data_IF_274027523331
#
_entry.id   IF_274027523331
#
_cell.length_a   1.000
_cell.length_b   1.000
_cell.length_c   1.000
_cell.angle_alpha   90.00
_cell.angle_beta   90.00
_cell.angle_gamma   90.00
#
_symmetry.space_group_name_H-M   'P 1'
#
loop_
_entity.id
_entity.type
_entity.pdbx_description
1 polymer ?
#
# COMPACT_ATOMS: atom_id res chain seq x y z
N UNK A 1 -2.98 -7.53 29.43
CA UNK A 1 -3.82 -6.18 29.13
C UNK A 1 -2.20 -5.33 29.83
N UNK A 2 -1.40 -5.35 30.65
CA UNK A 2 -0.38 -4.47 31.27
C UNK A 2 0.58 -4.29 30.25
N UNK A 3 1.12 -5.25 29.08
CA UNK A 3 2.03 -5.36 28.75
C UNK A 3 1.88 -4.27 27.50
N UNK A 4 0.73 -4.29 26.65
CA UNK A 4 0.38 -3.06 25.63
C UNK A 4 0.44 -1.86 25.96
N UNK A 5 0.04 -1.63 27.05
CA UNK A 5 -0.04 -0.44 28.16
C UNK A 5 1.46 0.54 27.87
N UNK A 6 2.18 -0.37 28.19
CA UNK A 6 3.78 0.09 28.13
C UNK A 6 3.99 0.43 26.69
N UNK A 7 3.72 -0.32 25.67
CA UNK A 7 3.78 0.07 24.28
C UNK A 7 3.17 0.81 24.08
N UNK A 8 1.91 1.12 24.70
CA UNK A 8 1.16 3.06 23.80
C UNK A 8 1.83 3.95 24.90
N UNK A 9 2.03 3.87 25.80
CA UNK A 9 2.77 4.53 26.49
C UNK A 9 4.01 4.84 25.90
N UNK A 10 5.04 4.20 25.51
CA UNK A 10 6.43 4.36 24.92
C UNK A 10 6.19 4.99 23.22
N UNK A 11 5.47 4.73 23.03
CA UNK A 11 4.60 5.43 21.65
C UNK A 11 4.21 6.62 21.70
N UNK A 12 3.28 7.07 22.51
CA UNK A 12 2.72 8.15 23.66
C UNK A 12 3.81 9.11 23.26
N UNK A 13 5.15 8.97 24.07
CA UNK A 13 6.14 9.54 24.83
C UNK A 13 6.94 9.87 23.92
N UNK A 14 7.19 8.97 22.64
CA UNK A 14 7.79 9.05 21.41
C UNK A 14 7.00 10.58 20.55
N UNK A 15 6.06 10.71 20.65
CA UNK A 15 5.00 11.94 20.21
C UNK A 15 4.70 13.11 20.84
N UNK A 16 5.78 13.16 22.00
CA UNK A 16 5.58 14.32 23.08
C UNK A 16 6.86 15.12 23.05
N UNK A 17 8.05 14.70 22.29
CA UNK A 17 8.74 16.05 22.32
C UNK A 17 8.88 16.83 20.95
N UNK A 18 7.93 17.53 20.85
CA UNK A 18 8.02 18.61 19.73
C UNK A 18 8.52 20.11 19.80
N UNK A 19 9.39 19.80 20.53
CA UNK A 19 9.94 21.81 19.61
C UNK A 19 9.47 21.97 18.69
N UNK A 20 9.05 23.48 17.72
CA UNK A 20 8.86 23.65 16.84
C UNK A 20 9.98 23.27 15.54
N UNK A 21 10.24 22.14 15.38
CA UNK A 21 11.08 21.78 14.09
C UNK A 21 10.24 21.35 12.75
N UNK A 22 10.36 21.49 11.85
CA UNK A 22 10.33 21.23 10.72
C UNK A 22 9.11 19.59 10.64
N UNK A 23 8.14 19.57 10.00
CA UNK A 23 7.22 18.33 9.50
C UNK A 23 7.81 17.41 9.10
N UNK A 24 7.97 16.17 10.75
CA UNK A 24 8.81 14.85 10.53
C UNK A 24 8.35 13.76 10.11
N UNK A 25 6.80 13.74 10.61
CA UNK A 25 6.30 12.56 10.48
C UNK A 25 4.46 12.92 9.24
N UNK A 26 4.23 11.88 9.08
CA UNK A 26 3.08 12.28 8.06
C UNK A 26 2.20 10.80 7.94
N UNK A 27 0.68 10.55 8.26
CA UNK A 27 0.16 9.67 7.68
C UNK A 27 -0.48 9.84 6.68
N UNK A 28 -0.88 9.11 5.63
CA UNK A 28 -1.74 9.19 4.84
C UNK A 28 -2.51 7.92 4.35
N UNK A 29 -3.56 8.19 3.68
CA UNK A 29 -4.48 6.98 2.97
C UNK A 29 -4.91 7.47 1.71
N UNK A 30 -4.41 6.36 0.42
CA UNK A 30 -4.95 6.54 -1.10
C UNK A 30 -6.24 6.31 -1.17
N UNK A 31 -7.00 7.63 -1.69
CA UNK A 31 -8.90 7.42 -1.73
C UNK A 31 -9.09 6.56 -2.60
N UNK A 32 -8.25 6.27 -3.90
CA UNK A 32 -8.10 5.31 -5.22
C UNK A 32 -8.29 4.25 -5.02
N UNK A 33 -7.30 3.81 -3.57
CA UNK A 33 -7.75 2.50 -2.97
C UNK A 33 -8.72 2.16 -2.61
N UNK A 34 -9.52 2.88 -2.03
CA UNK A 34 -10.72 2.54 -1.83
C UNK A 34 -11.71 2.36 -2.90
N UNK A 35 -11.44 3.45 -4.37
CA UNK A 35 -12.14 2.82 -5.30
C UNK A 35 -12.01 1.48 -5.85
N UNK A 36 -10.84 0.73 -5.46
CA UNK A 36 -10.62 -0.29 -5.85
C UNK A 36 -11.13 -1.38 -4.98
N UNK A 37 -12.56 -1.92 -4.89
CA UNK A 37 -12.95 -2.78 -4.54
C UNK A 37 -12.94 -3.00 -2.61
N UNK A 38 -12.85 -1.92 -2.66
CA UNK A 38 -13.01 -1.15 -1.10
C UNK A 38 -11.31 -1.84 -0.58
N UNK A 39 -11.01 -1.73 -1.15
CA UNK A 39 -9.04 -1.90 -0.63
C UNK A 39 -8.62 -0.34 0.38
N UNK A 40 -8.63 -0.83 1.64
CA UNK A 40 -8.16 -0.13 2.99
C UNK A 40 -7.10 0.05 2.62
N UNK A 41 -5.97 0.87 3.29
CA UNK A 41 -4.45 1.50 3.12
C UNK A 41 -4.52 1.94 4.26
N UNK A 42 -3.11 2.65 4.56
CA UNK A 42 -2.23 2.98 5.49
C UNK A 42 -0.93 3.31 5.18
N UNK A 43 -0.37 4.70 4.73
CA UNK A 43 0.98 4.87 4.84
C UNK A 43 1.56 5.81 5.88
N UNK A 44 2.90 5.51 6.08
CA UNK A 44 3.22 6.34 7.31
C UNK A 44 4.69 6.81 6.45
N UNK A 45 4.82 8.32 7.02
CA UNK A 45 6.32 8.24 6.64
C UNK A 45 6.73 9.75 7.31
N UNK A 46 8.51 8.83 7.79
CA UNK A 46 8.90 9.57 8.31
C UNK A 46 10.38 10.29 8.10
N UNK A 47 10.74 11.76 8.24
CA UNK A 47 11.58 12.39 7.60
C UNK A 47 12.86 12.37 8.29
N UNK A 48 13.79 11.78 7.54
CA UNK A 48 15.34 11.16 8.42
C UNK A 48 16.54 12.76 7.87
N UNK A 49 15.73 13.13 6.92
CA UNK A 49 17.05 14.64 6.42
C UNK A 49 15.56 15.38 5.56
N UNK A 50 16.56 16.40 5.36
CA UNK A 50 15.70 17.44 4.52
C UNK A 50 15.25 16.94 3.15
N UNK A 51 15.88 16.17 3.08
CA UNK A 51 15.83 15.61 1.69
C UNK A 51 15.15 14.06 1.32
N UNK A 52 15.16 13.63 2.74
CA UNK A 52 15.13 11.82 2.40
C UNK A 52 13.95 11.60 3.71
N UNK A 53 13.04 10.82 3.06
CA UNK A 53 11.50 10.07 4.37
C UNK A 53 12.03 8.58 3.85
N UNK A 54 12.10 8.11 5.02
CA UNK A 54 11.64 6.71 5.04
C UNK A 54 10.27 6.29 5.11
N UNK A 55 9.63 5.33 4.26
CA UNK A 55 7.60 5.10 4.21
C UNK A 55 7.72 3.38 4.66
N UNK A 56 6.71 3.06 5.01
CA UNK A 56 6.01 2.26 5.54
C UNK A 56 4.29 2.16 5.49
N UNK A 57 4.13 1.19 4.37
CA UNK A 57 2.19 1.25 4.16
C UNK A 57 2.20 -0.31 4.08
N UNK A 58 0.72 -0.42 4.12
CA UNK A 58 -0.17 -1.47 4.74
C UNK A 58 -1.59 -1.51 3.34
N UNK A 59 -1.68 -2.32 2.96
CA UNK A 59 -3.16 -2.40 2.27
C UNK A 59 -3.96 -3.58 2.64
N UNK A 60 -5.11 -3.71 2.52
CA UNK A 60 -5.84 -4.97 3.33
C UNK A 60 -7.21 -4.44 2.46
N UNK A 61 -7.82 -5.61 2.11
CA UNK A 61 -9.14 -6.08 1.03
C UNK A 61 -9.51 -7.72 1.70
N UNK A 62 -10.35 -7.52 1.99
CA UNK A 62 -11.16 -8.57 2.66
C UNK A 62 -12.35 -9.40 1.78
N UNK A 63 -12.65 -8.27 1.07
CA UNK A 63 -14.07 -8.11 0.41
C UNK A 63 -14.23 -9.20 -0.67
N UNK A 64 -15.28 -10.14 -0.54
CA UNK A 64 -15.60 -11.05 -1.63
C UNK A 64 -17.38 -10.27 -1.83
N UNK A 65 -17.08 -10.12 -3.21
CA UNK A 65 -18.84 -9.95 -3.48
C UNK A 65 -19.75 -11.02 -4.48
N UNK A 66 -20.66 -10.95 -4.20
CA UNK A 66 -21.54 -12.12 -4.71
C UNK A 66 -21.50 -13.09 -4.36
N UNK A 67 -21.36 -13.63 -2.78
CA UNK A 67 -20.46 -15.19 -2.16
C UNK A 67 -21.76 -15.63 -2.59
N UNK A 68 -21.07 -17.32 -2.86
CA UNK A 68 -22.08 -18.52 -2.52
C UNK A 68 -22.81 -18.76 -4.31
N UNK A 69 -22.32 -18.03 -5.41
CA UNK A 69 -22.69 -17.68 -6.96
C UNK A 69 -21.76 -17.87 -7.51
N UNK A 70 -21.72 -19.41 -8.33
CA UNK A 70 -20.06 -20.00 -8.66
C UNK A 70 -19.85 -18.90 -10.30
N UNK A 71 -20.80 -18.17 -10.91
CA UNK A 71 -20.84 -17.30 -12.57
C UNK A 71 -20.43 -16.01 -11.90
N UNK A 72 -21.37 -15.62 -10.63
CA UNK A 72 -21.23 -14.71 -10.56
C UNK A 72 -20.43 -13.75 -9.15
N UNK A 73 -19.60 -14.55 -8.73
CA UNK A 73 -18.69 -14.74 -7.50
C UNK A 73 -17.20 -13.80 -8.06
N UNK A 74 -17.14 -12.48 -7.67
CA UNK A 74 -15.41 -11.83 -8.05
C UNK A 74 -15.01 -11.19 -6.43
N UNK A 75 -13.48 -11.88 -6.43
CA UNK A 75 -12.70 -11.36 -5.55
C UNK A 75 -11.34 -10.37 -5.81
N UNK A 76 -11.12 -9.25 -5.07
CA UNK A 76 -9.78 -8.85 -4.85
C UNK A 76 -9.36 -8.78 -3.77
N UNK A 77 -9.18 -10.13 -3.04
CA UNK A 77 -8.59 -10.27 -1.71
C UNK A 77 -7.21 -9.97 -1.85
N UNK A 78 -6.65 -9.00 -0.57
CA UNK A 78 -5.43 -8.72 -0.80
C UNK A 78 -4.90 -8.63 0.42
N UNK A 79 -3.64 -8.69 0.73
CA UNK A 79 -2.65 -8.22 1.85
C UNK A 79 -1.44 -7.88 1.78
N UNK A 80 -1.12 -6.21 1.84
CA UNK A 80 0.06 -6.41 1.14
C UNK A 80 0.84 -4.95 2.51
N UNK A 81 2.43 -5.12 2.08
CA UNK A 81 3.32 -4.47 3.05
C UNK A 81 4.35 -3.91 2.00
N UNK A 82 4.55 -2.65 2.07
CA UNK A 82 5.62 -1.65 1.31
C UNK A 82 6.45 -1.40 2.51
N UNK A 83 8.01 -0.99 2.39
CA UNK A 83 8.54 -0.34 2.94
C UNK A 83 9.49 0.30 2.19
N UNK A 84 10.28 1.57 2.43
CA UNK A 84 10.69 2.36 1.38
C UNK A 84 11.56 3.76 1.75
N UNK A 85 11.75 4.65 0.93
CA UNK A 85 12.43 5.77 0.63
C UNK A 85 11.83 6.48 -0.15
N UNK A 86 11.57 8.01 0.19
CA UNK A 86 11.63 8.99 -0.78
C UNK A 86 12.79 9.59 -0.99
N UNK A 87 13.11 10.40 -1.83
CA UNK A 87 13.89 11.22 -2.36
C UNK A 87 13.00 12.69 -2.57
N UNK A 88 13.49 13.65 -2.07
CA UNK A 88 12.66 15.14 -2.60
C UNK A 88 13.59 16.06 -2.35
N UNK A 89 13.64 16.21 -3.78
CA UNK A 89 14.60 17.61 -4.59
C UNK A 89 14.67 18.63 -3.83
N UNK A 90 13.64 18.77 -3.26
CA UNK A 90 13.41 20.69 -2.92
C UNK A 90 13.23 19.89 -1.18
N UNK A 91 12.00 19.55 -0.19
CA UNK A 91 12.08 19.46 1.10
C UNK A 91 11.22 18.59 0.83
N UNK A 92 11.25 17.64 2.13
CA UNK A 92 10.30 16.57 2.79
C UNK A 92 9.42 17.21 3.19
N UNK A 93 8.28 16.29 2.54
CA UNK A 93 6.39 16.67 2.81
C UNK A 93 6.09 17.36 1.83
N UNK A 94 6.74 18.23 0.55
CA UNK A 94 6.29 19.29 -0.42
C UNK A 94 6.94 19.17 -2.00
N UNK A 95 6.11 19.02 -2.68
CA UNK A 95 6.38 19.39 -4.01
C UNK A 95 6.73 17.89 -4.62
N UNK A 96 7.56 17.37 -5.28
CA UNK A 96 8.40 16.55 -5.83
C UNK A 96 9.05 15.48 -5.29
N UNK A 97 8.63 14.44 -5.59
CA UNK A 97 9.42 12.95 -4.94
C UNK A 97 9.53 12.02 -5.89
N UNK A 98 10.70 10.89 -5.53
CA UNK A 98 10.94 10.13 -6.01
C UNK A 98 11.28 8.90 -4.87
N UNK A 99 10.56 7.74 -5.15
CA UNK A 99 10.67 6.88 -4.12
C UNK A 99 10.99 5.03 -4.95
N UNK A 100 11.59 4.36 -4.02
CA UNK A 100 12.15 3.02 -3.93
C UNK A 100 11.47 2.26 -3.09
N UNK A 101 10.31 1.10 -3.42
CA UNK A 101 9.82 0.46 -2.27
C UNK A 101 10.31 -1.09 -2.06
N UNK A 102 10.04 -1.77 -1.61
CA UNK A 102 9.76 -3.11 -1.47
C UNK A 102 9.11 -3.12 -1.13
N UNK A 103 8.18 -4.49 -1.90
CA UNK A 103 6.23 -4.67 -1.07
C UNK A 103 6.28 -6.31 -1.46
N UNK A 104 5.16 -6.46 -0.53
CA UNK A 104 5.18 -8.27 -0.40
C UNK A 104 3.73 -8.05 -0.46
N UNK A 105 3.33 -9.23 -1.52
CA UNK A 105 1.31 -9.08 -0.92
C UNK A 105 1.50 -10.34 -1.16
N UNK A 106 0.27 -10.99 -0.28
CA UNK A 106 -0.64 -12.42 -0.48
C UNK A 106 -2.06 -11.19 -0.96
N UNK A 107 -1.98 -12.63 -2.46
CA UNK A 107 -3.48 -12.07 -3.08
C UNK A 107 -4.30 -13.29 -3.67
N UNK A 108 -5.60 -12.93 -3.64
CA UNK A 108 -6.89 -13.90 -4.45
C UNK A 108 -7.60 -13.12 -4.95
N UNK A 109 -7.36 -13.63 -6.29
CA UNK A 109 -8.18 -12.88 -7.47
C UNK A 109 -8.97 -13.47 -8.05
N UNK A 110 -9.99 -13.46 -8.52
CA UNK A 110 -10.93 -14.16 -9.59
C UNK A 110 -12.17 -13.00 -9.75
N UNK A 111 -13.12 -14.26 -10.83
CA UNK A 111 -14.09 -13.80 -11.01
C UNK A 111 -14.40 -12.52 -11.59
N UNK A 112 -13.43 -11.19 -11.83
CA UNK A 112 -13.26 -9.83 -12.75
C UNK A 112 -13.35 -10.11 -14.00
N UNK A 113 -12.14 -10.97 -14.81
CA UNK A 113 -12.35 -11.04 -16.29
C UNK A 113 -12.71 -12.27 -16.63
N UNK A 114 -12.84 -13.09 -16.01
CA UNK A 114 -12.70 -14.74 -16.25
C UNK A 114 -13.31 -15.17 -15.00
N UNK A 115 -13.70 -16.17 -14.87
CA UNK A 115 -14.27 -17.05 -13.88
C UNK A 115 -12.74 -17.98 -13.38
N UNK A 116 -11.72 -17.91 -13.76
CA UNK A 116 -10.58 -18.07 -13.56
C UNK A 116 -10.07 -17.30 -11.78
N UNK A 117 -9.57 -17.93 -11.31
CA UNK A 117 -9.21 -17.37 -9.83
C UNK A 117 -7.64 -17.83 -9.74
N UNK A 118 -6.95 -16.43 -9.48
CA UNK A 118 -5.80 -16.96 -8.70
C UNK A 118 -4.87 -16.18 -7.58
N UNK A 119 -4.74 -17.22 -6.64
CA UNK A 119 -3.97 -16.74 -5.27
C UNK A 119 -2.51 -16.73 -5.31
N UNK A 120 -2.35 -16.58 -4.23
CA UNK A 120 -0.55 -16.42 -4.24
C UNK A 120 0.30 -15.57 -3.43
N UNK A 121 1.53 -15.10 -3.70
CA UNK A 121 2.19 -14.43 -3.38
C UNK A 121 3.06 -13.79 -4.30
N UNK A 122 3.52 -12.70 -3.69
CA UNK A 122 4.58 -11.89 -4.49
C UNK A 122 5.68 -10.67 -3.86
N UNK A 123 6.56 -10.59 -4.38
CA UNK A 123 7.48 -10.25 -3.70
C UNK A 123 8.30 -9.27 -4.70
N UNK A 124 8.61 -7.93 -4.04
CA UNK A 124 9.52 -7.42 -5.26
C UNK A 124 9.61 -5.59 -4.96
N UNK A 125 10.64 -5.44 -5.83
CA UNK A 125 10.91 -3.86 -5.99
C UNK A 125 10.24 -2.67 -6.90
N UNK A 126 9.88 -1.66 -6.43
CA UNK A 126 8.95 -0.74 -7.36
C UNK A 126 9.72 0.49 -7.00
N UNK A 127 9.70 0.99 -7.99
CA UNK A 127 10.13 2.41 -8.33
C UNK A 127 8.31 3.81 -9.01
N UNK A 128 8.83 4.89 -8.01
CA UNK A 128 7.35 5.67 -7.70
C UNK A 128 8.03 7.22 -7.90
N UNK A 129 7.20 7.59 -8.37
CA UNK A 129 7.12 9.31 -8.75
C UNK A 129 6.20 10.23 -8.44
N UNK A 130 5.88 11.36 -7.53
CA UNK A 130 4.63 11.59 -7.79
C UNK A 130 5.01 13.58 -7.12
N UNK A 131 4.31 13.85 -6.48
CA UNK A 131 4.29 15.70 -6.31
C UNK A 131 3.03 15.65 -5.09
N UNK A 132 3.14 16.39 -4.23
CA UNK A 132 2.76 16.64 -3.06
C UNK A 132 2.66 18.24 -3.27
N UNK A 133 0.83 18.30 -2.99
CA UNK A 133 0.37 19.89 -3.12
C UNK A 133 -0.09 19.83 -1.73
N UNK A 134 0.65 21.21 -0.96
CA UNK A 134 -0.02 21.64 0.58
C UNK A 134 -0.92 22.13 0.41
N UNK A 135 -2.24 21.70 1.29
CA UNK A 135 -3.87 21.80 1.55
C UNK A 135 -3.40 23.39 2.50
N UNK A 136 -2.83 23.38 3.67
CA UNK A 136 -2.22 23.59 4.69
C UNK A 136 -1.23 23.49 5.41
N UNK A 137 -0.63 23.68 6.95
CA UNK A 137 -0.30 23.61 7.67
C UNK A 137 0.06 21.79 8.21
N UNK A 138 -1.00 21.69 8.06
CA UNK A 138 -1.05 20.08 8.27
C UNK A 138 -1.64 18.94 7.42
N UNK A 139 -1.97 19.73 6.21
CA UNK A 139 -3.05 18.62 5.21
C UNK A 139 -2.05 19.25 3.71
N UNK A 140 -2.11 17.67 3.52
CA UNK A 140 -1.22 17.57 2.06
C UNK A 140 -2.09 16.49 0.98
N UNK A 141 -2.11 16.97 -0.33
CA UNK A 141 -2.87 16.04 -1.35
C UNK A 141 -1.76 15.47 -1.88
N UNK A 142 -1.36 14.61 -2.10
CA UNK A 142 -0.18 13.49 -3.15
C UNK A 142 -0.65 13.02 -4.18
N UNK A 143 0.02 12.72 -5.39
CA UNK A 143 -0.27 12.55 -6.64
C UNK A 143 0.95 11.52 -6.76
N UNK A 144 0.88 10.52 -7.40
CA UNK A 144 1.34 9.48 -7.69
C UNK A 144 1.53 8.57 -8.48
N UNK A 145 2.42 7.70 -9.24
CA UNK A 145 2.42 6.55 -10.12
C UNK A 145 3.84 5.95 -10.22
N UNK A 146 3.39 4.53 -10.11
CA UNK A 146 4.30 3.87 -10.02
C UNK A 146 4.56 2.31 -10.56
N UNK A 147 6.08 1.63 -11.08
CA UNK A 147 5.85 0.26 -11.34
C UNK A 147 6.44 -0.61 -10.18
N UNK A 148 5.86 -2.01 -10.14
CA UNK A 148 6.37 -2.57 -9.31
C UNK A 148 6.53 -4.19 -10.09
N UNK A 149 7.80 -4.36 -9.84
CA UNK A 149 7.71 -5.70 -10.61
C UNK A 149 8.79 -6.82 -9.53
N UNK A 150 8.52 -8.21 -9.78
CA UNK A 150 9.45 -8.89 -9.05
C UNK A 150 9.02 -10.70 -9.09
N UNK A 151 8.82 -11.10 -8.50
CA UNK A 151 8.63 -12.93 -8.20
C UNK A 151 7.70 -12.90 -8.02
N UNK A 152 6.37 -13.91 -8.33
CA UNK A 152 5.12 -14.31 -8.07
C UNK A 152 5.33 -15.88 -7.83
N UNK A 153 4.60 -15.95 -7.02
CA UNK A 153 4.03 -17.76 -6.75
C UNK A 153 3.11 -18.16 -6.80
N UNK A 154 2.02 -18.90 -8.13
CA UNK A 154 0.96 -18.60 -7.87
C UNK A 154 0.41 -19.99 -8.32
N UNK A 155 -1.07 -19.79 -7.81
CA UNK A 155 -1.89 -21.11 -8.09
C UNK A 155 -3.34 -20.96 -8.37
N UNK A 156 -3.61 -21.62 -9.58
CA UNK A 156 -4.87 -20.91 -10.73
C UNK A 156 -5.82 -21.88 -10.10
N UNK A 157 -6.84 -21.70 -10.01
CA UNK A 157 -8.00 -22.49 -10.28
C UNK A 157 -9.05 -22.38 -11.55
N UNK A 158 -10.08 -23.11 -11.98
CA UNK A 158 -10.76 -23.07 -12.71
C UNK A 158 -12.20 -22.16 -12.53
N UNK A 159 -12.29 -22.00 -11.06
CA UNK A 159 -13.54 -20.99 -10.80
C UNK A 159 -13.09 -20.26 -9.01
N UNK A 160 -13.90 -19.39 -8.89
CA UNK A 160 -13.50 -19.05 -7.46
C UNK A 160 -13.98 -20.08 -6.20
N UNK A 161 -15.02 -20.99 -6.35
CA UNK A 161 -15.39 -21.87 -5.27
C UNK A 161 -15.18 -23.36 -5.48
N UNK A 162 -14.15 -23.62 -7.17
CA UNK A 162 -13.86 -24.69 -6.96
C UNK A 162 -12.83 -25.31 -6.46
N UNK A 163 -12.25 -25.86 -5.99
CA UNK A 163 -11.01 -25.97 -5.40
C UNK A 163 -10.11 -26.82 -6.70
N UNK A 164 -10.63 -26.93 -7.66
CA UNK A 164 -9.58 -27.77 -8.91
C UNK A 164 -9.02 -26.86 -9.48
N UNK A 165 -7.34 -27.05 -9.00
CA UNK A 165 -5.93 -26.44 -9.33
C UNK A 165 -5.63 -26.91 -10.58
N UNK A 166 -5.60 -25.83 -11.43
CA UNK A 166 -5.35 -25.61 -13.02
C UNK A 166 -3.80 -25.67 -13.13
N UNK A 167 -3.13 -24.66 -12.53
CA UNK A 167 -1.84 -24.48 -12.88
C UNK A 167 -1.20 -23.91 -11.45
N UNK A 168 0.11 -24.04 -11.35
CA UNK A 168 0.55 -23.12 -10.23
C UNK A 168 2.40 -23.65 -10.65
N UNK A 169 3.12 -22.21 -9.95
CA UNK A 169 3.83 -22.11 -10.55
C UNK A 169 4.60 -21.07 -10.26
N UNK A 170 5.87 -20.52 -10.76
CA UNK A 170 6.26 -18.98 -10.72
C UNK A 170 6.39 -18.22 -11.88
N UNK A 171 6.24 -17.07 -11.55
CA UNK A 171 6.38 -15.99 -12.91
C UNK A 171 6.73 -15.01 -12.70
N UNK A 172 7.21 -13.91 -13.68
CA UNK A 172 8.22 -12.62 -13.01
C UNK A 172 6.74 -11.90 -13.73
N UNK A 173 6.63 -10.74 -12.98
CA UNK A 173 5.40 -9.64 -13.20
C UNK A 173 6.06 -8.40 -13.13
N UNK A 174 5.30 -7.47 -13.38
CA UNK A 174 5.80 -5.99 -13.89
C UNK A 174 4.09 -5.80 -13.93
N UNK A 175 3.77 -4.62 -13.00
CA UNK A 175 2.92 -4.32 -12.72
C UNK A 175 2.65 -2.61 -12.57
N UNK A 176 1.79 -1.82 -13.32
CA UNK A 176 1.92 -0.58 -12.98
C UNK A 176 0.84 -0.49 -11.70
N UNK A 177 1.58 0.03 -10.76
CA UNK A 177 1.66 0.11 -9.51
C UNK A 177 0.91 1.17 -8.74
N UNK A 178 0.08 1.53 -8.07
CA UNK A 178 -0.17 2.73 -7.37
C UNK A 178 -0.55 4.44 -8.48
N UNK A 179 -1.76 4.17 -9.44
CA UNK A 179 -2.28 5.16 -9.54
C UNK A 179 -2.29 6.04 -7.99
N UNK A 180 -2.16 7.15 -7.50
CA UNK A 180 -2.34 7.39 -5.86
C UNK A 180 -2.35 8.58 -6.32
N UNK A 181 -3.72 8.84 -5.07
CA UNK A 181 -4.34 10.19 -5.06
C UNK A 181 -4.43 9.92 -3.52
N UNK A 182 -3.48 10.45 -3.07
CA UNK A 182 -3.64 10.43 -1.16
C UNK A 182 -3.95 11.48 -0.40
N UNK A 183 -4.71 11.67 0.63
CA UNK A 183 -4.59 12.56 1.48
C UNK A 183 -3.69 12.36 2.98
N UNK A 184 -2.92 13.34 3.44
CA UNK A 184 -1.73 13.13 4.60
C UNK A 184 -1.86 13.95 5.41
N UNK A 185 -1.57 13.75 6.56
CA UNK A 185 -1.97 14.72 7.36
C UNK A 185 -0.45 14.90 8.00
N UNK A 186 0.11 15.63 8.48
CA UNK A 186 1.70 16.23 8.63
C UNK A 186 1.84 16.91 9.97
N UNK A 187 2.30 15.92 11.11
CA UNK A 187 3.00 16.39 12.43
C UNK A 187 4.35 17.21 12.26
#
# INVERSE_FOLDING_TARGET
>A
MKRYIWIIMALALMLSEHHAEAQTFSISTDLLGYARLGTMNLDASCAVSRRWSLTAGVRYNPFTFRKGDPDRQFQSRQQSYAVGARLWPWHTMSGWWFAGKLCYQEYNRGGILSPKTEEGDRFGGGLYAGYTHMLSPHFNMEFGLGLWSGLAWYRQYSCPICGLTTASGRKFFLLPDDFMISVAYVF
#
